data_IF_643614997154
#
_entry.id   IF_643614997154
#
_cell.length_a   1.000
_cell.length_b   1.000
_cell.length_c   1.000
_cell.angle_alpha   90.00
_cell.angle_beta   90.00
_cell.angle_gamma   90.00
#
_symmetry.space_group_name_H-M   'P 1'
#
loop_
_entity.id
_entity.type
_entity.pdbx_description
1 polymer ?
#
# COMPACT_ATOMS: atom_id res chain seq x y z
N UNK A 1 29.14 -4.75 -1.03
CA UNK A 1 27.95 -5.47 -0.64
C UNK A 1 26.78 -4.36 -1.07
N UNK A 2 26.89 -3.71 0.57
CA UNK A 2 25.44 -2.94 0.64
C UNK A 2 25.73 -1.57 -0.22
N UNK A 3 26.32 -1.25 -0.94
CA UNK A 3 26.40 -0.13 -1.47
C UNK A 3 25.74 -0.26 -3.27
N UNK A 4 26.25 -1.59 -3.81
CA UNK A 4 25.84 -2.32 -5.02
C UNK A 4 24.55 -1.94 -4.90
N UNK A 5 24.35 -3.10 -3.58
CA UNK A 5 22.60 -3.82 -3.48
C UNK A 5 21.47 -2.58 -3.34
N UNK A 6 22.18 -1.22 -2.66
CA UNK A 6 21.35 -0.02 -2.72
C UNK A 6 21.32 0.50 -4.39
N UNK A 7 22.53 0.49 -5.16
CA UNK A 7 22.27 1.06 -6.72
C UNK A 7 21.53 0.17 -7.14
N UNK A 8 21.07 -1.06 -7.47
CA UNK A 8 20.25 -1.79 -7.77
C UNK A 8 18.61 -1.98 -7.66
N UNK A 9 18.13 -1.60 -6.16
CA UNK A 9 16.98 -1.16 -5.51
C UNK A 9 16.86 0.35 -6.04
N UNK A 10 17.85 1.35 -5.93
CA UNK A 10 17.05 2.32 -6.26
C UNK A 10 17.04 2.80 -7.82
N UNK A 11 17.51 2.02 -9.11
CA UNK A 11 17.55 1.98 -10.55
C UNK A 11 16.37 1.46 -10.86
N UNK A 12 15.34 1.00 -10.48
CA UNK A 12 13.88 1.27 -10.82
C UNK A 12 13.06 1.95 -9.87
N UNK A 13 13.35 3.20 -9.55
CA UNK A 13 12.10 4.22 -8.96
C UNK A 13 11.66 4.62 -10.48
N UNK A 14 10.57 4.00 -10.83
CA UNK A 14 9.23 4.86 -11.64
C UNK A 14 9.18 5.88 -11.19
N UNK A 15 9.33 7.25 -11.36
CA UNK A 15 8.83 8.58 -11.75
C UNK A 15 7.45 8.36 -11.83
N UNK A 16 6.75 8.36 -11.24
CA UNK A 16 5.34 8.40 -11.15
C UNK A 16 4.53 9.59 -11.26
N UNK A 17 4.93 10.95 -12.37
CA UNK A 17 4.23 11.96 -12.41
C UNK A 17 2.42 12.15 -12.37
N UNK A 18 2.32 13.34 -11.88
CA UNK A 18 0.49 13.64 -12.07
C UNK A 18 0.79 14.41 -13.44
N UNK A 19 0.10 13.85 -14.40
CA UNK A 19 -0.28 14.85 -15.96
C UNK A 19 -0.39 16.44 -15.68
N UNK A 20 0.82 17.09 -15.92
CA UNK A 20 0.84 18.60 -16.14
C UNK A 20 -0.38 19.15 -16.00
N UNK A 21 -1.59 18.94 -17.36
CA UNK A 21 -2.62 19.13 -17.29
C UNK A 21 -3.18 19.35 -15.79
N UNK A 22 -3.56 18.73 -15.04
CA UNK A 22 -4.03 18.85 -13.39
C UNK A 22 -3.39 19.95 -13.14
N UNK A 23 -1.81 20.26 -12.81
CA UNK A 23 -1.69 21.46 -12.59
C UNK A 23 -2.74 22.82 -12.25
N UNK A 24 -2.80 23.38 -13.13
CA UNK A 24 -4.22 23.90 -12.98
C UNK A 24 -5.44 23.50 -11.96
N UNK A 25 -6.01 22.74 -11.64
CA UNK A 25 -6.79 21.99 -10.72
C UNK A 25 -6.00 21.71 -9.52
N UNK A 26 -4.95 21.30 -9.18
CA UNK A 26 -4.18 21.60 -8.18
C UNK A 26 -4.32 22.72 -7.20
N UNK A 27 -3.37 24.23 -7.97
CA UNK A 27 -3.45 25.34 -7.81
C UNK A 27 -4.29 25.51 -7.27
N UNK A 28 -5.72 25.41 -8.06
CA UNK A 28 -6.80 26.22 -7.73
C UNK A 28 -7.10 25.54 -6.17
N UNK A 29 -7.33 24.30 -5.80
CA UNK A 29 -7.51 23.83 -4.41
C UNK A 29 -6.32 24.25 -3.72
N UNK A 30 -5.07 24.23 -4.20
CA UNK A 30 -3.90 25.00 -2.84
C UNK A 30 -4.26 26.47 -2.48
N UNK A 31 -4.96 27.30 -3.27
CA UNK A 31 -4.96 28.92 -3.52
C UNK A 31 -6.25 28.97 -2.49
N UNK A 32 -6.95 28.21 -1.92
CA UNK A 32 -8.30 28.01 -1.15
C UNK A 32 -7.51 28.54 0.46
N UNK A 33 -7.98 30.02 0.44
CA UNK A 33 -7.89 30.08 1.51
C UNK A 33 -8.39 29.56 2.91
N UNK A 34 -9.70 29.43 2.80
CA UNK A 34 -10.30 28.26 3.77
C UNK A 34 -10.78 27.27 3.35
N UNK A 35 -11.49 26.78 4.79
CA UNK A 35 -11.97 25.44 4.33
C UNK A 35 -13.35 25.38 3.73
N UNK A 36 -14.36 26.20 3.73
CA UNK A 36 -15.73 26.31 2.60
C UNK A 36 -15.02 26.36 1.45
N UNK A 37 -13.86 27.44 1.21
CA UNK A 37 -13.97 27.51 -0.34
C UNK A 37 -12.60 26.49 -0.93
N UNK A 38 -11.88 25.92 -0.40
CA UNK A 38 -11.15 24.29 -0.63
C UNK A 38 -12.26 23.24 -0.83
N UNK A 39 -13.15 23.02 0.20
CA UNK A 39 -14.40 22.57 -0.29
C UNK A 39 -14.91 22.55 -1.60
N UNK A 40 -15.08 23.37 -2.14
CA UNK A 40 -15.82 24.31 -2.91
C UNK A 40 -15.18 24.01 -4.42
N UNK A 41 -13.59 24.64 -4.14
CA UNK A 41 -12.67 24.17 -5.42
C UNK A 41 -12.46 22.43 -5.62
N UNK A 42 -12.53 21.76 -4.72
CA UNK A 42 -12.68 20.23 -4.95
C UNK A 42 -13.65 19.89 -6.13
N UNK A 43 -14.88 20.78 -5.99
CA UNK A 43 -15.92 19.98 -6.96
C UNK A 43 -15.27 21.05 -8.26
N UNK A 44 -14.79 22.01 -8.53
CA UNK A 44 -14.61 22.58 -9.25
C UNK A 44 -13.67 22.36 -10.84
N UNK A 45 -13.81 20.74 -10.92
CA UNK A 45 -13.49 19.57 -11.50
C UNK A 45 -12.78 20.04 -13.45
N UNK A 46 -11.90 20.17 -13.61
CA UNK A 46 -11.77 20.86 -15.38
C UNK A 46 -12.71 20.26 -15.72
N UNK A 47 -13.69 20.80 -16.93
CA UNK A 47 -14.43 20.15 -17.27
C UNK A 47 -13.54 19.37 -18.88
N UNK A 48 -13.50 17.98 -19.00
CA UNK A 48 -13.46 17.27 -20.05
C UNK A 48 -14.04 17.14 -21.22
N UNK A 49 -13.54 18.54 -21.72
CA UNK A 49 -14.52 18.85 -23.23
C UNK A 49 -12.99 19.72 -24.16
N UNK A 50 -12.89 18.10 -25.49
CA UNK A 50 -11.73 18.40 -26.16
C UNK A 50 -11.01 16.94 -26.27
N UNK A 51 -10.75 17.24 -27.44
CA UNK A 51 -9.70 15.67 -27.88
C UNK A 51 -8.56 15.19 -27.45
N UNK A 52 -8.38 15.95 -26.18
CA UNK A 52 -7.20 16.17 -25.41
C UNK A 52 -8.29 15.65 -23.99
N UNK A 53 -8.75 14.53 -23.80
CA UNK A 53 -9.53 13.94 -22.64
C UNK A 53 -8.36 13.83 -21.68
N UNK A 54 -8.61 14.54 -20.36
CA UNK A 54 -7.64 14.15 -19.09
C UNK A 54 -8.11 12.44 -18.89
N UNK A 55 -7.26 11.49 -18.12
CA UNK A 55 -7.20 10.77 -18.02
C UNK A 55 -8.23 10.50 -16.79
N UNK A 56 -10.01 9.75 -16.48
CA UNK A 56 -10.91 10.23 -15.93
C UNK A 56 -10.30 9.84 -14.54
N UNK A 57 -9.48 8.38 -14.67
CA UNK A 57 -8.97 7.57 -13.43
C UNK A 57 -7.63 8.89 -12.45
N UNK A 58 -6.90 10.01 -12.90
CA UNK A 58 -6.37 11.04 -12.28
C UNK A 58 -7.27 12.21 -11.28
N UNK A 59 -8.52 12.45 -12.12
CA UNK A 59 -8.85 12.95 -11.94
C UNK A 59 -9.81 12.67 -10.78
N UNK A 60 -10.28 11.27 -10.55
CA UNK A 60 -11.30 10.71 -9.37
C UNK A 60 -10.15 10.68 -8.19
N UNK A 61 -8.98 9.91 -8.77
CA UNK A 61 -7.85 10.59 -7.58
C UNK A 61 -7.74 11.56 -6.82
N UNK A 62 -7.33 12.79 -7.88
CA UNK A 62 -7.01 13.69 -7.15
C UNK A 62 -8.56 14.23 -6.43
N UNK A 63 -9.72 14.07 -6.56
CA UNK A 63 -10.85 14.62 -6.17
C UNK A 63 -10.94 13.61 -4.39
N UNK A 64 -10.78 12.38 -4.80
CA UNK A 64 -10.44 11.42 -3.46
C UNK A 64 -9.86 11.88 -2.51
N UNK A 65 -8.70 11.98 -2.83
CA UNK A 65 -7.22 12.38 -2.09
C UNK A 65 -7.60 13.27 -1.26
N UNK A 66 -7.86 14.61 -2.08
CA UNK A 66 -8.62 16.06 -2.08
C UNK A 66 -9.86 16.07 -0.57
N UNK A 67 -10.53 15.08 -0.57
CA UNK A 67 -11.73 14.90 0.21
C UNK A 67 -10.56 14.14 1.20
N UNK A 68 -10.45 13.39 1.40
CA UNK A 68 -9.41 12.85 2.34
C UNK A 68 -8.71 13.97 2.91
N UNK A 69 -8.04 15.06 2.45
CA UNK A 69 -7.64 16.26 3.22
C UNK A 69 -8.79 16.59 3.91
N UNK A 70 -9.29 16.89 2.92
CA UNK A 70 -10.95 17.49 3.87
C UNK A 70 -10.78 17.48 4.81
N UNK A 71 -11.54 15.85 4.56
CA UNK A 71 -11.80 15.51 6.04
C UNK A 71 -10.86 15.51 7.27
N UNK A 72 -9.70 15.60 7.06
CA UNK A 72 -8.19 15.75 8.15
C UNK A 72 -8.38 17.13 8.56
N UNK A 73 -8.56 17.92 7.78
CA UNK A 73 -9.01 19.54 8.28
C UNK A 73 -9.79 19.99 9.04
N UNK A 74 -10.76 18.95 8.84
CA UNK A 74 -12.10 19.26 9.56
C UNK A 74 -12.51 18.29 10.23
N UNK A 75 -11.19 17.91 11.15
CA UNK A 75 -11.39 17.14 12.27
C UNK A 75 -11.54 18.16 13.66
N UNK A 76 -12.24 17.70 14.35
CA UNK A 76 -12.45 18.58 15.94
C UNK A 76 -11.40 18.00 16.97
N UNK A 77 -10.76 16.99 16.81
CA UNK A 77 -10.40 16.22 17.58
C UNK A 77 -8.40 16.15 17.11
N UNK A 78 -7.45 16.00 18.12
CA UNK A 78 -6.33 15.70 17.70
C UNK A 78 -5.38 14.54 17.51
N UNK A 79 -5.39 14.37 16.29
CA UNK A 79 -5.13 12.79 15.74
C UNK A 79 -3.95 12.10 16.76
N UNK A 80 -3.36 12.58 18.02
CA UNK A 80 -2.54 12.33 18.82
C UNK A 80 -3.94 11.31 20.28
N UNK A 81 -5.00 12.17 20.29
CA UNK A 81 -6.03 11.48 20.83
C UNK A 81 -5.98 9.88 20.76
N UNK A 82 -6.17 9.17 19.90
CA UNK A 82 -6.26 7.33 20.15
C UNK A 82 -5.62 7.16 18.67
N UNK A 83 -5.33 5.89 18.81
CA UNK A 83 -5.46 5.14 16.90
C UNK A 83 -6.15 4.89 16.59
N UNK A 84 -7.34 5.03 17.47
CA UNK A 84 -8.70 5.37 16.05
C UNK A 84 -9.11 6.26 15.42
N UNK A 85 -8.64 7.63 16.14
CA UNK A 85 -8.89 8.84 15.48
C UNK A 85 -7.97 8.79 14.45
N UNK A 86 -6.66 8.70 14.94
CA UNK A 86 -5.38 8.54 13.94
C UNK A 86 -5.99 7.58 12.99
N UNK A 87 -6.19 6.78 12.44
CA UNK A 87 -7.01 5.69 11.57
C UNK A 87 -7.99 6.07 11.02
N UNK A 88 -8.87 6.83 11.78
CA UNK A 88 -10.11 7.47 11.19
C UNK A 88 -9.77 8.69 10.35
N UNK A 89 -9.52 9.46 11.06
CA UNK A 89 -9.24 11.11 10.11
C UNK A 89 -7.67 10.94 8.98
N UNK A 90 -7.15 9.98 8.92
CA UNK A 90 -5.78 9.86 8.21
C UNK A 90 -5.36 8.73 7.62
N UNK A 91 -5.53 7.22 8.03
CA UNK A 91 -4.85 5.98 7.35
C UNK A 91 -6.29 5.92 6.26
N UNK A 92 -7.53 5.43 7.08
CA UNK A 92 -8.51 5.11 6.19
C UNK A 92 -8.90 5.97 5.26
N UNK A 93 -9.39 7.24 5.17
CA UNK A 93 -9.74 7.84 3.54
C UNK A 93 -8.43 8.19 2.77
N UNK A 94 -7.19 8.02 3.35
CA UNK A 94 -6.39 7.65 2.52
C UNK A 94 -6.09 6.60 1.63
N UNK A 95 -5.91 5.30 2.44
CA UNK A 95 -6.04 4.10 1.68
C UNK A 95 -7.12 3.71 1.37
N UNK A 96 -8.50 4.18 1.44
CA UNK A 96 -9.60 4.31 0.30
C UNK A 96 -9.73 5.18 -0.75
N UNK A 97 -9.31 6.38 -0.77
CA UNK A 97 -8.60 6.89 -2.31
C UNK A 97 -7.94 6.55 -2.97
N UNK A 98 -7.06 5.24 -2.72
CA UNK A 98 -5.91 4.69 -3.69
C UNK A 98 -6.67 3.37 -3.72
N UNK A 99 -7.27 3.13 -3.13
CA UNK A 99 -8.04 1.41 -2.98
C UNK A 99 -9.31 1.63 -4.05
N UNK A 100 -10.10 2.71 -3.94
CA UNK A 100 -11.19 3.05 -5.06
C UNK A 100 -10.85 3.12 -6.49
N UNK A 101 -9.31 3.32 -6.54
CA UNK A 101 -9.44 3.73 -8.23
C UNK A 101 -7.88 3.01 -8.63
N UNK A 102 -7.89 1.85 -7.79
CA UNK A 102 -7.02 1.02 -9.01
C UNK A 102 -7.79 0.66 -9.67
N UNK A 103 -7.03 0.53 -11.49
CA UNK A 103 -7.80 0.35 -12.50
C UNK A 103 -9.35 -0.26 -12.45
N UNK A 104 -10.53 0.02 -12.24
CA UNK A 104 -11.45 -0.92 -12.69
C UNK A 104 -11.16 -2.10 -13.99
N UNK A 105 -10.60 -1.48 -14.76
CA UNK A 105 -10.44 -2.55 -16.13
C UNK A 105 -9.59 -3.30 -15.88
N UNK A 106 -8.09 -2.95 -15.98
CA UNK A 106 -7.08 -3.78 -15.53
C UNK A 106 -7.30 -4.62 -14.28
N UNK A 107 -7.53 -4.27 -13.37
CA UNK A 107 -8.23 -5.04 -12.26
C UNK A 107 -9.18 -5.79 -11.83
N UNK A 108 -10.84 -5.36 -12.50
CA UNK A 108 -11.68 -6.32 -12.83
C UNK A 108 -11.98 -7.82 -12.09
N UNK A 109 -11.15 -8.27 -12.35
CA UNK A 109 -10.80 -9.56 -12.04
C UNK A 109 -11.06 -9.58 -10.53
N UNK A 110 -10.87 -8.93 -9.79
CA UNK A 110 -10.50 -8.67 -8.05
C UNK A 110 -11.37 -7.43 -7.84
N UNK A 111 -12.13 -8.27 -7.21
CA UNK A 111 -12.83 -7.50 -6.07
C UNK A 111 -12.45 -6.88 -4.78
N UNK A 112 -11.39 -6.36 -5.39
CA UNK A 112 -10.26 -5.01 -3.94
C UNK A 112 -10.88 -4.10 -3.42
N UNK A 113 -11.23 -4.34 -2.46
CA UNK A 113 -11.71 -3.49 -1.26
C UNK A 113 -11.15 -2.90 -0.07
N UNK A 114 -11.18 -1.79 0.31
CA UNK A 114 -10.68 -1.35 1.85
C UNK A 114 -11.46 -2.05 2.63
N UNK A 115 -11.15 -2.84 3.77
CA UNK A 115 -11.98 -4.00 4.44
C UNK A 115 -11.31 -3.07 6.02
N UNK A 116 -11.96 -2.19 6.77
CA UNK A 116 -12.01 -1.51 7.66
C UNK A 116 -12.08 -2.47 9.32
N UNK A 117 -10.65 -2.16 10.08
CA UNK A 117 -10.94 -2.90 11.01
C UNK A 117 -9.53 -3.36 11.77
N UNK A 118 -9.04 -4.39 12.82
CA UNK A 118 -8.06 -5.33 13.03
C UNK A 118 -8.65 -6.63 12.31
N UNK A 119 -7.85 -7.14 11.73
CA UNK A 119 -8.09 -8.76 11.47
C UNK A 119 -7.15 -9.42 12.36
N UNK A 120 -7.11 -10.47 13.01
CA UNK A 120 -6.52 -10.89 13.46
C UNK A 120 -5.82 -11.94 12.18
N UNK A 121 -4.56 -11.54 12.10
CA UNK A 121 -3.60 -12.88 10.94
C UNK A 121 -3.88 -14.29 11.58
N UNK A 122 -4.95 -14.81 11.28
CA UNK A 122 -5.03 -16.33 11.75
C UNK A 122 -4.36 -17.44 10.79
N UNK A 123 -4.48 -16.73 9.40
CA UNK A 123 -3.25 -17.28 8.61
C UNK A 123 -2.12 -17.51 8.67
N UNK A 124 -0.99 -16.54 9.54
CA UNK A 124 0.56 -16.87 10.44
C UNK A 124 0.16 -18.41 11.32
N UNK A 125 -1.20 -17.89 12.21
CA UNK A 125 -0.78 -18.41 13.36
C UNK A 125 -1.39 -19.93 13.25
N UNK A 126 -2.38 -19.87 12.23
CA UNK A 126 -2.58 -21.26 11.53
C UNK A 126 -1.82 -21.86 11.19
N UNK A 127 -0.93 -20.98 10.12
CA UNK A 127 0.62 -21.60 9.40
C UNK A 127 1.46 -22.29 10.54
N UNK A 128 2.18 -21.51 11.48
CA UNK A 128 2.68 -21.65 12.84
C UNK A 128 2.40 -22.81 13.34
N UNK A 129 0.99 -23.37 13.80
CA UNK A 129 0.41 -24.20 14.18
C UNK A 129 0.22 -25.49 13.51
N UNK A 130 0.64 -25.22 12.09
CA UNK A 130 0.65 -26.42 11.16
C UNK A 130 2.08 -27.06 10.85
N UNK A 131 3.25 -26.20 11.36
CA UNK A 131 4.52 -26.33 11.32
C UNK A 131 4.74 -26.99 12.16
N UNK A 132 3.89 -27.63 13.22
CA UNK A 132 3.85 -28.64 14.38
C UNK A 132 4.07 -30.37 13.99
N UNK A 133 2.71 -30.42 12.87
CA UNK A 133 2.06 -31.83 13.06
C UNK A 133 1.41 -31.88 11.44
N UNK A 134 0.83 -30.93 10.48
CA UNK A 134 -0.22 -31.19 9.58
C UNK A 134 0.19 -31.07 7.64
N UNK A 135 0.99 -32.10 7.10
CA UNK A 135 0.91 -31.66 5.97
C UNK A 135 -0.51 -32.47 5.15
N UNK A 136 -0.91 -31.13 5.07
CA UNK A 136 -2.38 -31.89 4.34
C UNK A 136 -1.60 -31.28 2.79
N UNK A 137 -1.56 -32.66 2.19
CA UNK A 137 -1.10 -32.65 0.68
C UNK A 137 -1.80 -31.84 -0.60
N UNK A 138 -3.21 -31.21 -0.06
CA UNK A 138 -3.81 -30.81 -0.89
C UNK A 138 -4.10 -29.12 -1.22
N UNK A 139 -3.34 -29.13 -0.41
CA UNK A 139 -2.68 -27.48 0.12
C UNK A 139 -1.58 -26.87 -0.43
N UNK A 140 -0.92 -27.74 -2.00
CA UNK A 140 0.52 -27.45 -2.22
C UNK A 140 0.12 -25.99 -2.90
N UNK A 141 0.75 -25.32 -2.98
CA UNK A 141 0.65 -23.98 -3.64
C UNK A 141 1.53 -24.46 -5.26
N UNK A 142 1.13 -24.58 -6.50
CA UNK A 142 1.60 -25.73 -7.61
C UNK A 142 2.15 -23.97 -8.48
N UNK A 143 2.39 -22.87 -8.19
CA UNK A 143 2.43 -21.43 -8.22
C UNK A 143 4.01 -21.85 -8.96
N UNK A 144 4.13 -20.47 -10.21
CA UNK A 144 5.75 -20.54 -10.28
C UNK A 144 5.99 -19.42 -9.37
N UNK A 145 7.72 -19.80 -9.03
CA UNK A 145 8.21 -19.52 -8.13
C UNK A 145 8.99 -17.67 -8.92
N UNK A 146 9.04 -17.86 -10.23
CA UNK A 146 9.31 -16.51 -10.76
C UNK A 146 8.58 -15.46 -10.90
N UNK A 147 6.95 -16.04 -10.89
CA UNK A 147 5.84 -15.50 -11.02
C UNK A 147 6.13 -14.48 -9.27
N UNK A 148 6.08 -15.58 -8.29
CA UNK A 148 6.07 -14.97 -7.03
C UNK A 148 7.16 -13.98 -6.66
N UNK A 149 8.52 -14.34 -7.00
CA UNK A 149 9.55 -12.89 -7.63
C UNK A 149 9.58 -12.09 -7.42
N UNK A 150 8.44 -11.74 -8.53
CA UNK A 150 7.71 -10.59 -9.08
C UNK A 150 6.59 -9.91 -8.17
N UNK A 151 6.52 -10.55 -7.13
CA UNK A 151 5.23 -9.71 -6.36
C UNK A 151 6.08 -8.95 -5.31
N UNK A 152 5.58 -8.10 -4.70
CA UNK A 152 6.21 -6.95 -3.71
C UNK A 152 4.76 -6.31 -2.99
N UNK A 153 4.53 -7.09 -1.87
CA UNK A 153 3.56 -6.50 -0.78
C UNK A 153 4.27 -5.37 -0.10
N UNK A 154 2.86 -4.67 0.03
CA UNK A 154 3.05 -3.00 1.01
C UNK A 154 2.42 -2.92 2.14
N UNK A 155 3.24 -1.97 3.22
CA UNK A 155 2.65 -1.93 4.05
C UNK A 155 2.42 -0.71 4.30
N UNK A 156 2.41 0.19 4.59
CA UNK A 156 1.83 1.58 5.22
C UNK A 156 1.58 1.55 7.13
N UNK A 157 2.78 2.11 7.74
CA UNK A 157 2.80 2.59 8.52
C UNK A 157 2.93 3.93 9.44
N UNK A 158 2.77 4.41 10.12
CA UNK A 158 2.51 5.43 10.44
C UNK A 158 3.08 5.89 11.75
N UNK A 159 3.57 6.62 12.16
CA UNK A 159 4.33 6.92 13.15
C UNK A 159 4.91 7.89 13.55
N UNK A 160 4.84 9.01 15.10
CA UNK A 160 4.96 10.29 15.00
C UNK A 160 4.14 11.58 13.99
N UNK A 161 4.75 12.16 13.21
CA UNK A 161 4.14 12.56 12.23
C UNK A 161 4.52 12.04 10.77
N UNK A 162 4.53 11.10 10.49
CA UNK A 162 4.79 10.59 9.36
C UNK A 162 4.17 9.03 9.31
N UNK A 163 3.77 9.31 8.05
CA UNK A 163 3.57 8.36 7.01
C UNK A 163 4.18 7.23 6.42
N UNK A 164 4.33 5.92 6.54
CA UNK A 164 6.04 5.47 5.86
C UNK A 164 5.11 4.45 4.96
N UNK A 165 5.71 4.25 3.81
CA UNK A 165 5.46 3.24 3.12
C UNK A 165 6.58 2.45 3.22
N UNK A 166 6.08 1.33 3.31
CA UNK A 166 7.43 -0.37 3.67
C UNK A 166 6.81 -1.18 2.30
N UNK A 167 7.81 -1.95 2.03
CA UNK A 167 7.37 -3.22 1.20
C UNK A 167 8.60 -4.48 1.38
N UNK A 168 7.52 -5.58 1.06
CA UNK A 168 8.15 -6.69 1.23
C UNK A 168 8.44 -7.59 -0.13
N UNK A 169 9.78 -7.85 -0.32
CA UNK A 169 9.61 -8.98 -1.68
C UNK A 169 10.78 -10.05 -1.32
N UNK A 170 10.43 -10.54 -2.25
CA UNK A 170 11.75 -12.61 -2.24
C UNK A 170 12.59 -11.69 -3.41
N UNK A 171 13.91 -12.03 -2.90
CA UNK A 171 14.80 -11.92 -3.81
C UNK A 171 16.17 -12.59 -3.33
N UNK A 172 16.54 -13.65 -4.38
CA UNK A 172 18.09 -14.75 -3.59
C UNK A 172 17.61 -15.24 -2.61
N UNK A 173 16.42 -16.11 -2.39
CA UNK A 173 16.13 -16.94 -1.24
C UNK A 173 15.72 -15.73 -0.14
N UNK A 174 15.80 -14.83 0.06
CA UNK A 174 16.08 -13.65 1.20
C UNK A 174 14.55 -12.86 1.04
N UNK A 175 13.68 -12.70 2.19
CA UNK A 175 12.74 -11.82 2.27
C UNK A 175 13.52 -10.44 2.82
N UNK A 176 13.36 -9.03 1.46
CA UNK A 176 13.73 -8.41 2.15
C UNK A 176 12.73 -7.20 2.50
N UNK A 177 13.01 -6.53 3.32
CA UNK A 177 11.60 -5.14 3.78
C UNK A 177 12.77 -4.03 3.46
N UNK A 178 12.00 -3.52 2.87
CA UNK A 178 11.75 -2.26 2.32
C UNK A 178 11.02 -0.75 2.56
N UNK A 179 11.65 0.25 2.63
CA UNK A 179 10.96 1.88 2.67
C UNK A 179 10.88 2.18 1.66
N UNK A 180 9.84 2.53 1.31
CA UNK A 180 9.68 2.97 -0.62
C UNK A 180 9.50 4.52 -0.63
N UNK A 181 8.96 5.21 0.53
CA UNK A 181 8.43 6.42 1.09
C UNK A 181 8.10 6.72 2.19
N UNK A 182 8.44 8.11 2.57
CA UNK A 182 7.89 9.04 3.79
C UNK A 182 7.09 9.95 3.44
N UNK A 183 5.88 9.82 3.81
CA UNK A 183 5.26 11.52 4.01
C UNK A 183 5.16 11.68 5.38
N UNK A 184 5.57 12.99 5.18
CA UNK A 184 5.07 14.43 6.60
C UNK A 184 3.88 14.58 6.60
N UNK A 185 3.26 14.52 7.98
CA UNK A 185 1.68 14.71 8.40
C UNK A 185 1.54 16.19 8.69
N UNK A 186 1.03 17.04 8.07
CA UNK A 186 0.52 18.26 8.44
C UNK A 186 -0.84 18.84 8.31
N UNK A 187 -1.27 18.48 9.86
CA UNK A 187 -2.28 18.29 9.92
C UNK A 187 -3.03 19.49 10.35
N UNK A 188 -2.64 20.57 10.27
CA UNK A 188 -3.15 22.19 10.56
C UNK A 188 -3.49 22.53 8.95
N UNK A 189 -4.86 23.51 8.20
CA UNK A 189 -4.53 23.63 7.32
C UNK A 189 -4.12 24.73 6.44
N UNK A 190 -3.69 25.42 7.31
CA UNK A 190 -2.07 27.14 6.94
C UNK A 190 -0.87 25.94 6.44
N UNK A 191 -0.80 24.46 6.82
CA UNK A 191 0.25 24.08 5.96
C UNK A 191 0.17 23.08 4.80
N UNK A 192 -1.24 23.51 4.01
CA UNK A 192 -2.17 22.49 3.25
C UNK A 192 -1.22 22.21 1.58
N UNK A 193 -0.75 23.35 1.59
CA UNK A 193 0.46 23.90 0.22
C UNK A 193 1.81 22.47 0.64
N UNK A 194 2.57 22.61 1.69
CA UNK A 194 3.51 21.77 1.90
C UNK A 194 2.86 20.48 1.57
N UNK A 195 2.09 19.69 2.80
CA UNK A 195 1.44 18.50 2.65
C UNK A 195 1.01 18.51 1.60
N UNK A 196 0.18 18.65 0.44
CA UNK A 196 -0.37 18.14 -0.85
C UNK A 196 0.72 18.46 -1.56
N UNK A 197 1.43 18.80 -1.61
CA UNK A 197 3.06 19.10 -2.50
C UNK A 197 3.93 17.06 -2.41
N UNK A 198 3.61 16.69 -0.92
CA UNK A 198 4.14 15.51 -0.40
C UNK A 198 3.01 14.46 -0.74
N UNK A 199 1.63 14.65 -0.69
CA UNK A 199 1.01 13.38 -0.03
C UNK A 199 0.61 13.10 -2.00
N UNK A 200 0.78 14.14 -2.60
CA UNK A 200 -0.24 13.60 -4.30
C UNK A 200 0.89 12.73 -4.76
N UNK A 201 2.06 12.83 -5.33
CA UNK A 201 3.05 12.61 -5.62
C UNK A 201 3.34 11.06 -4.76
N UNK A 202 3.31 10.98 -3.35
CA UNK A 202 2.89 9.91 -2.63
C UNK A 202 2.35 8.82 -2.85
N UNK A 203 0.55 9.18 -2.78
CA UNK A 203 -0.19 8.52 -2.79
C UNK A 203 -0.21 7.99 -4.23
N UNK A 204 -0.42 8.84 -5.30
CA UNK A 204 -0.33 8.23 -6.77
C UNK A 204 0.92 6.92 -6.91
N UNK A 205 2.24 7.37 -6.39
CA UNK A 205 3.22 6.79 -6.38
C UNK A 205 2.42 4.64 -6.05
N UNK A 206 2.34 4.80 -4.73
CA UNK A 206 1.20 3.73 -4.25
C UNK A 206 0.41 3.57 -4.71
N UNK A 207 -0.68 4.06 -5.29
CA UNK A 207 -1.81 3.58 -6.62
C UNK A 207 -1.00 2.56 -7.49
N UNK A 208 0.37 3.37 -8.27
CA UNK A 208 0.75 2.61 -8.93
C UNK A 208 1.36 1.40 -9.03
N UNK A 209 2.11 1.52 -7.63
CA UNK A 209 2.97 0.43 -7.52
C UNK A 209 1.57 -0.67 -7.19
N UNK A 210 0.81 -0.78 -6.57
CA UNK A 210 -0.48 -1.71 -6.04
C UNK A 210 -1.10 -2.02 -7.38
N UNK A 211 -1.32 -1.39 -8.26
CA UNK A 211 -1.84 -2.05 -9.73
C UNK A 211 -0.58 -2.93 -10.24
N UNK A 212 0.61 -2.65 -10.11
CA UNK A 212 1.68 -3.51 -10.55
C UNK A 212 1.79 -4.67 -9.62
N UNK A 213 1.23 -4.56 -8.25
CA UNK A 213 1.35 -6.18 -7.89
C UNK A 213 -0.23 -6.59 -7.77
N UNK A 214 -1.31 -6.44 -8.39
CA UNK A 214 -2.54 -7.04 -8.90
C UNK A 214 -1.90 -7.65 -10.31
N UNK A 215 -1.29 -6.68 -11.43
CA UNK A 215 -0.88 -7.83 -12.36
C UNK A 215 0.19 -9.07 -12.01
N UNK A 216 1.01 -8.85 -10.79
CA UNK A 216 1.57 -9.76 -10.59
C UNK A 216 0.85 -11.18 -10.28
N UNK A 217 0.04 -10.94 -9.06
CA UNK A 217 -1.09 -11.56 -8.21
C UNK A 217 -1.90 -12.13 -9.78
N UNK A 218 -2.55 -11.87 -10.77
CA UNK A 218 -3.05 -12.43 -11.52
C UNK A 218 -2.41 -13.25 -12.51
N UNK A 219 -0.46 -12.83 -12.49
CA UNK A 219 0.24 -13.85 -13.29
C UNK A 219 0.37 -15.33 -12.62
N UNK A 220 0.48 -15.06 -11.33
CA UNK A 220 0.98 -15.71 -10.50
C UNK A 220 -0.10 -17.13 -10.21
N UNK A 221 -1.51 -16.09 -10.58
CA UNK A 221 -2.99 -17.34 -10.12
C UNK A 221 -3.27 -17.88 -11.69
N UNK A 222 -2.88 -17.44 -12.86
CA UNK A 222 -2.89 -18.13 -14.34
C UNK A 222 -1.85 -19.22 -14.18
N UNK A 223 -0.49 -19.03 -13.63
CA UNK A 223 0.36 -19.85 -13.50
C UNK A 223 -0.10 -21.01 -12.93
N UNK A 224 -0.25 -20.81 -11.38
CA UNK A 224 -1.10 -21.62 -10.60
C UNK A 224 -2.07 -22.63 -11.66
N UNK A 225 -3.32 -21.83 -12.10
CA UNK A 225 -3.50 -22.61 -12.77
C UNK A 225 -3.44 -24.08 -14.13
N UNK A 226 -2.41 -22.83 -15.02
CA UNK A 226 -1.81 -23.78 -15.45
C UNK A 226 -1.51 -25.07 -15.61
N UNK A 227 -0.26 -24.94 -13.96
CA UNK A 227 0.60 -25.87 -14.14
C UNK A 227 -0.31 -26.77 -13.07
N UNK A 228 -1.53 -26.82 -12.71
CA UNK A 228 -2.57 -27.27 -12.48
C UNK A 228 -3.35 -28.55 -13.17
N UNK A 229 -3.32 -28.11 -14.44
CA UNK A 229 -4.01 -28.64 -15.83
C UNK A 229 -2.59 -29.30 -15.87
N UNK A 230 -1.94 -29.01 -16.00
CA UNK A 230 -0.58 -29.82 -16.72
C UNK A 230 -0.27 -30.77 -15.71
N UNK A 231 -0.30 -30.54 -14.25
CA UNK A 231 0.11 -31.74 -13.07
C UNK A 231 -0.91 -32.87 -13.70
N UNK A 232 -2.20 -32.83 -13.95
CA UNK A 232 -3.27 -34.03 -14.41
C UNK A 232 -2.69 -34.69 -15.29
N UNK A 233 -1.87 -34.47 -16.22
CA UNK A 233 -1.62 -34.69 -17.60
C UNK A 233 -0.04 -35.19 -17.32
N UNK A 234 0.62 -35.13 -16.49
CA UNK A 234 2.40 -35.16 -15.99
C UNK A 234 2.44 -36.58 -14.97
N UNK A 235 3.12 -37.10 -15.21
CA UNK A 235 3.62 -38.47 -14.29
C UNK A 235 4.49 -37.94 -12.99
N UNK A 236 4.85 -36.75 -13.53
CA UNK A 236 5.56 -36.30 -12.49
C UNK A 236 5.16 -34.65 -11.73
N UNK A 237 5.15 -34.78 -10.53
CA UNK A 237 4.86 -33.28 -9.52
C UNK A 237 5.27 -32.29 -10.25
N UNK A 238 4.49 -30.84 -9.91
CA UNK A 238 5.48 -29.51 -10.59
C UNK A 238 5.97 -29.35 -9.28
N UNK A 239 6.93 -28.54 -9.47
CA UNK A 239 7.78 -28.13 -8.26
C UNK A 239 6.67 -26.95 -7.09
N UNK A 240 6.87 -27.10 -5.84
CA UNK A 240 5.99 -26.51 -5.41
C UNK A 240 6.32 -24.91 -5.03
N UNK A 241 5.65 -24.10 -4.86
CA UNK A 241 6.22 -22.76 -3.72
C UNK A 241 6.66 -22.96 -2.96
N UNK A 242 6.26 -23.76 -1.84
CA UNK A 242 6.81 -23.70 -0.69
C UNK A 242 8.55 -24.68 -0.49
N UNK A 243 8.83 -25.33 -1.74
CA UNK A 243 10.41 -25.78 -2.07
C UNK A 243 11.26 -24.28 -2.63
N UNK A 244 10.45 -23.48 -3.32
CA UNK A 244 11.27 -22.14 -3.37
C UNK A 244 11.57 -21.33 -2.50
N UNK A 245 10.27 -21.34 -1.65
CA UNK A 245 10.25 -20.52 -0.55
C UNK A 245 10.62 -20.83 0.57
N UNK A 246 11.54 -21.58 0.96
CA UNK A 246 12.25 -21.75 2.53
C UNK A 246 13.37 -21.24 2.78
N UNK A 247 12.91 -19.86 2.90
CA UNK A 247 13.74 -18.46 3.40
C UNK A 247 13.37 -18.15 4.80
N UNK A 248 14.73 -17.74 5.24
CA UNK A 248 14.73 -17.42 6.83
C UNK A 248 14.25 -16.07 6.51
N UNK A 249 13.21 -15.57 7.36
CA UNK A 249 12.71 -14.11 7.46
C UNK A 249 13.80 -13.16 8.09
N UNK A 250 14.52 -12.60 7.59
CA UNK A 250 15.83 -11.68 7.87
C UNK A 250 14.88 -10.55 8.45
N UNK A 251 14.59 -10.49 9.83
CA UNK A 251 14.06 -9.39 10.99
C UNK A 251 14.67 -8.34 10.82
N UNK A 252 14.94 -7.05 9.49
CA UNK A 252 15.80 -5.40 9.88
C UNK A 252 15.53 -5.24 11.49
N UNK A 253 15.72 -5.52 12.14
CA UNK A 253 14.91 -4.44 13.93
C UNK A 253 15.94 -2.95 13.85
N UNK A 254 15.33 -2.09 13.20
CA UNK A 254 15.93 -0.60 13.29
C UNK A 254 15.96 -0.77 15.10
N UNK A 255 17.50 -0.59 15.28
CA UNK A 255 17.70 -0.27 16.70
C UNK A 255 17.30 0.73 17.86
N UNK A 256 16.81 1.91 16.96
CA UNK A 256 17.33 3.32 17.36
C UNK A 256 15.91 4.08 17.96
N UNK A 257 14.33 3.30 16.97
CA UNK A 257 12.76 4.21 16.61
C UNK A 257 11.78 3.70 17.07
N UNK A 258 11.85 2.55 17.95
CA UNK A 258 10.56 1.95 18.66
C UNK A 258 9.95 3.03 19.87
N UNK A 259 10.85 3.85 20.30
CA UNK A 259 10.20 4.37 21.56
C UNK A 259 9.17 5.12 21.30
N UNK A 260 8.69 5.22 19.93
CA UNK A 260 8.06 6.61 19.70
C UNK A 260 6.41 5.61 19.89
N UNK A 261 6.12 4.44 19.22
CA UNK A 261 4.52 3.72 19.38
C UNK A 261 4.40 2.73 20.80
N UNK A 262 5.51 2.41 21.37
CA UNK A 262 5.65 1.48 22.36
C UNK A 262 5.10 2.35 23.78
N UNK A 263 5.39 3.55 23.52
CA UNK A 263 5.33 4.69 24.62
C UNK A 263 3.68 4.98 24.85
N UNK A 264 3.01 5.38 23.68
CA UNK A 264 1.63 5.58 23.96
C UNK A 264 0.61 4.76 23.74
N UNK A 265 0.83 3.22 23.42
CA UNK A 265 -0.17 1.98 23.50
C UNK A 265 0.13 1.19 24.82
N UNK A 266 -1.18 0.76 25.54
CA UNK A 266 -0.54 -0.14 26.80
C UNK A 266 -1.04 -1.25 26.37
N UNK A 267 0.32 -2.07 25.50
CA UNK A 267 0.48 -3.51 25.71
C UNK A 267 0.41 -4.14 27.48
N UNK A 268 -0.70 -4.08 27.85
CA UNK A 268 0.00 -4.71 28.99
C UNK A 268 -0.52 -6.46 28.86
N UNK A 269 0.49 -6.76 28.54
CA UNK A 269 1.22 -8.23 29.15
C UNK A 269 0.49 -8.62 30.05
N UNK A 270 -0.28 -9.31 30.52
CA UNK A 270 -0.79 -9.89 31.50
C UNK A 270 0.49 -10.73 32.15
N UNK A 271 0.99 -10.67 33.09
CA UNK A 271 2.00 -11.08 34.18
C UNK A 271 0.56 -12.13 34.40
N UNK A 272 0.63 -13.38 34.12
CA UNK A 272 -0.03 -14.13 34.70
C UNK A 272 1.02 -15.64 35.24
N UNK A 273 1.03 -15.32 36.69
CA UNK A 273 1.62 -16.02 37.66
C UNK A 273 1.17 -17.34 37.49
#
# INVERSE_FOLDING_TARGET
MFNTYKKQMFKDREDYTVNEQFCSYIDLVLESETLPAFKSNIKNVPAVSGENKLPPQQVDFLEELFVAVLTLYKRKIQLTHSEAVFNKFLVEPFLQAVSNLINEDECAWLDAGFFPGEEHLLSMTKQLKQNGQFKDARFCPKADGMCFKKSKFFFVHAADDKVKLWSLCYHENVFHLWREDVLTIKPEFKDKEEFLKQAIPFYWSFKCQLEKLMKAIKDLQESHEKNLKQARNSALPPPLVSKLVSSSIIRLTEKEYCKGTASFVPFYSSEHG
#
